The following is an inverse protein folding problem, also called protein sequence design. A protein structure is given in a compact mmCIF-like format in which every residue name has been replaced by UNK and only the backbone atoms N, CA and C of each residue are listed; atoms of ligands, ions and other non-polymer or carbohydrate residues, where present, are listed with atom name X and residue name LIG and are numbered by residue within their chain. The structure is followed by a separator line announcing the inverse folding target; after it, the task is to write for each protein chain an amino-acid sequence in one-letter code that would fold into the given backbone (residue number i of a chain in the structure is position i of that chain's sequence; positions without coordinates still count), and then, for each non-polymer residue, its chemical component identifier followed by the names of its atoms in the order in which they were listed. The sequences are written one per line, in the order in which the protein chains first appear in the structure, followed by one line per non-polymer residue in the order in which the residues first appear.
data_IF_457535138280
#
_entry.id   IF_457535138280
#
_cell.length_a   1.000
_cell.length_b   1.000
_cell.length_c   1.000
_cell.angle_alpha   90.00
_cell.angle_beta   90.00
_cell.angle_gamma   90.00
#
_symmetry.space_group_name_H-M   'P 1'
#
loop_
_entity.id
_entity.type
_entity.pdbx_description
1 polymer ?
#
# COMPACT_ATOMS: atom_id res chain seq x y z
N UNK A 1 3.63 -8.59 -17.59
CA UNK A 1 4.58 -8.21 -18.32
C UNK A 1 4.73 -8.66 -19.24
N UNK A 2 4.61 -10.47 -19.51
CA UNK A 2 5.00 -11.10 -20.79
C UNK A 2 3.72 -10.54 -22.02
N UNK A 3 2.34 -10.53 -21.65
CA UNK A 3 1.51 -9.78 -22.15
C UNK A 3 1.50 -8.69 -23.13
N UNK A 4 2.32 -7.58 -22.08
CA UNK A 4 2.47 -6.03 -22.53
C UNK A 4 3.20 -6.37 -23.62
N UNK A 5 4.34 -6.88 -23.30
CA UNK A 5 6.27 -7.03 -24.35
C UNK A 5 5.35 -7.72 -25.79
N UNK A 6 4.41 -8.98 -25.41
CA UNK A 6 3.76 -9.17 -26.78
C UNK A 6 3.11 -8.61 -27.82
N UNK A 7 2.36 -7.48 -26.79
CA UNK A 7 1.54 -6.70 -27.51
C UNK A 7 2.51 -5.40 -28.30
N UNK A 8 2.98 -5.19 -27.27
CA UNK A 8 3.99 -4.06 -27.97
C UNK A 8 5.31 -4.49 -29.25
N UNK A 9 5.55 -6.01 -28.90
CA UNK A 9 6.14 -6.53 -30.60
C UNK A 9 5.17 -6.91 -31.54
N UNK A 10 3.94 -6.81 -31.16
CA UNK A 10 2.46 -7.14 -32.21
C UNK A 10 2.56 -5.67 -32.96
N UNK A 11 2.35 -4.72 -32.01
CA UNK A 11 2.38 -3.51 -32.52
C UNK A 11 3.62 -3.27 -33.64
N UNK A 12 4.98 -3.06 -33.12
CA UNK A 12 6.17 -3.48 -33.76
C UNK A 12 6.21 -4.24 -35.01
N UNK A 13 5.47 -5.12 -34.32
CA UNK A 13 5.49 -5.81 -36.19
C UNK A 13 4.79 -5.53 -37.08
N UNK A 14 3.22 -5.16 -36.92
CA UNK A 14 2.48 -4.56 -37.61
C UNK A 14 2.76 -2.94 -38.29
N UNK A 15 3.34 -2.84 -37.40
CA UNK A 15 4.39 -1.07 -37.45
C UNK A 15 5.42 -1.11 -39.03
N UNK A 16 6.10 -2.22 -38.93
CA UNK A 16 7.79 -2.64 -39.57
C UNK A 16 6.77 -3.47 -41.08
N UNK A 17 5.58 -4.21 -40.90
CA UNK A 17 4.83 -4.63 -41.92
C UNK A 17 4.27 -3.80 -42.99
N UNK A 18 3.43 -2.87 -42.07
CA UNK A 18 2.84 -1.57 -42.81
C UNK A 18 3.78 -0.82 -44.12
N UNK A 19 4.42 -0.12 -42.88
CA UNK A 19 5.74 0.16 -43.79
C UNK A 19 6.88 -0.21 -45.01
N UNK A 20 6.77 -1.60 -44.32
CA UNK A 20 8.33 -2.20 -45.57
C UNK A 20 7.15 -2.69 -46.30
N UNK A 21 5.90 -3.64 -46.15
CA UNK A 21 5.57 -4.47 -47.11
C UNK A 21 4.21 -3.49 -47.94
N UNK A 22 3.76 -2.49 -47.35
CA UNK A 22 2.67 -2.23 -48.27
C UNK A 22 2.90 -0.74 -48.84
N UNK A 23 3.75 0.16 -48.14
CA UNK A 23 4.30 1.24 -48.79
C UNK A 23 5.77 1.48 -49.22
N UNK A 24 6.27 0.36 -49.97
CA UNK A 24 7.46 0.19 -50.99
C UNK A 24 8.11 1.38 -51.08
N UNK A 25 8.63 2.36 -50.65
CA UNK A 25 9.15 3.51 -50.94
C UNK A 25 9.94 4.30 -50.47
N UNK A 26 10.87 5.17 -51.36
CA UNK A 26 12.23 5.84 -51.44
C UNK A 26 12.48 6.74 -49.83
N UNK A 27 13.75 7.09 -49.16
CA UNK A 27 13.88 7.74 -48.23
C UNK A 27 13.74 9.44 -48.54
N UNK A 28 12.58 9.71 -47.83
CA UNK A 28 12.16 10.99 -48.11
C UNK A 28 12.12 11.90 -46.80
N UNK A 29 12.39 13.40 -46.64
CA UNK A 29 12.23 14.14 -45.11
C UNK A 29 10.93 13.95 -44.63
N UNK A 30 9.62 13.83 -44.96
CA UNK A 30 8.02 13.48 -44.91
C UNK A 30 7.97 12.14 -44.01
N UNK A 31 8.96 11.28 -44.28
CA UNK A 31 8.77 9.86 -43.84
C UNK A 31 9.51 10.06 -42.02
N UNK A 32 10.31 10.74 -41.77
CA UNK A 32 11.21 11.08 -40.42
C UNK A 32 9.40 11.39 -39.71
N UNK A 33 8.88 12.44 -39.77
CA UNK A 33 7.94 13.05 -39.09
C UNK A 33 6.94 11.44 -38.64
N UNK A 34 6.43 10.59 -39.58
CA UNK A 34 5.36 10.06 -39.60
C UNK A 34 5.85 8.74 -38.86
N UNK A 35 6.97 8.22 -39.13
CA UNK A 35 7.61 7.30 -38.55
C UNK A 35 8.10 7.64 -36.67
N UNK A 36 8.23 9.04 -36.34
CA UNK A 36 8.41 9.28 -34.81
C UNK A 36 7.08 9.26 -34.33
N UNK A 37 5.84 9.53 -35.31
CA UNK A 37 4.82 9.73 -34.70
C UNK A 37 4.30 7.82 -34.49
N UNK A 38 4.43 7.51 -35.19
CA UNK A 38 3.94 5.85 -34.65
C UNK A 38 4.79 4.97 -33.74
N UNK A 39 6.11 5.87 -33.76
CA UNK A 39 6.84 5.38 -32.38
C UNK A 39 6.28 6.22 -30.94
N UNK A 40 6.19 7.13 -30.96
CA UNK A 40 5.58 7.91 -30.23
C UNK A 40 4.12 6.98 -29.39
N UNK A 41 3.36 6.60 -30.46
CA UNK A 41 2.28 5.89 -30.13
C UNK A 41 2.15 4.57 -29.70
N UNK A 42 3.32 3.59 -30.25
CA UNK A 42 4.05 2.82 -29.53
C UNK A 42 4.54 2.84 -27.86
N UNK A 43 4.89 3.61 -27.82
CA UNK A 43 5.92 4.26 -26.24
C UNK A 43 4.51 4.05 -25.56
N UNK A 44 3.58 5.48 -26.10
CA UNK A 44 2.28 6.00 -25.28
C UNK A 44 1.71 4.43 -24.55
N UNK A 45 1.41 3.15 -25.49
CA UNK A 45 0.62 2.14 -25.36
C UNK A 45 1.70 1.29 -24.30
N UNK A 46 3.07 1.29 -24.02
CA UNK A 46 3.77 0.78 -23.74
C UNK A 46 3.82 1.12 -21.86
N UNK A 47 3.55 2.68 -22.23
CA UNK A 47 3.52 3.52 -20.80
C UNK A 47 2.25 3.31 -20.43
N UNK A 48 1.36 3.09 -20.88
CA UNK A 48 -0.61 2.97 -20.05
C UNK A 48 -0.60 1.24 -19.80
N UNK A 49 0.42 0.53 -20.15
CA UNK A 49 0.37 -0.90 -19.82
C UNK A 49 1.35 -1.33 -18.28
N UNK A 50 2.45 -0.27 -18.17
CA UNK A 50 2.99 -0.40 -16.91
C UNK A 50 2.30 1.08 -16.20
N UNK A 51 2.12 0.42 -14.99
CA UNK A 51 1.47 1.28 -14.19
C UNK A 51 2.54 1.40 -13.09
N UNK A 52 2.93 2.62 -13.41
CA UNK A 52 4.07 2.97 -12.24
C UNK A 52 3.66 3.78 -11.49
N UNK A 53 2.54 4.22 -11.11
CA UNK A 53 1.56 5.36 -10.52
C UNK A 53 1.06 3.90 -9.13
N UNK A 54 0.60 2.74 -9.83
CA UNK A 54 0.26 2.00 -8.83
C UNK A 54 0.96 1.37 -7.51
N UNK A 55 2.08 1.32 -7.32
CA UNK A 55 3.23 1.60 -6.07
C UNK A 55 3.53 2.60 -5.34
N UNK A 56 3.17 3.99 -6.52
CA UNK A 56 3.21 5.21 -5.80
C UNK A 56 1.92 5.56 -5.10
N UNK A 57 0.72 5.43 -5.59
CA UNK A 57 -0.88 5.43 -4.71
C UNK A 57 -0.96 4.25 -3.42
N UNK A 58 0.16 3.07 -3.48
CA UNK A 58 0.34 2.78 -2.00
C UNK A 58 0.50 3.16 -1.03
N UNK A 59 1.94 3.74 -1.14
CA UNK A 59 2.84 3.95 -0.60
C UNK A 59 2.12 5.39 0.11
N UNK A 60 1.62 6.89 -1.04
CA UNK A 60 0.90 7.63 -0.51
C UNK A 60 -0.08 7.20 0.63
N UNK A 61 -0.79 6.40 0.07
CA UNK A 61 -2.32 5.76 1.32
C UNK A 61 -1.31 5.37 2.42
N UNK A 62 -0.45 4.84 2.53
CA UNK A 62 0.15 4.11 3.43
C UNK A 62 0.52 5.35 5.05
N UNK A 63 1.53 6.15 3.83
CA UNK A 63 1.67 7.78 4.78
C UNK A 63 0.80 8.10 5.48
N UNK A 64 -0.58 8.83 4.29
CA UNK A 64 -1.56 9.51 4.88
C UNK A 64 -2.17 8.22 6.53
N UNK A 65 -2.11 7.23 6.32
CA UNK A 65 -2.61 6.22 7.08
C UNK A 65 -1.94 6.65 8.37
N UNK A 66 -0.63 6.34 8.13
CA UNK A 66 -0.13 6.56 9.22
C UNK A 66 0.20 7.85 10.22
N UNK A 67 -0.13 8.89 9.37
CA UNK A 67 -0.22 10.23 10.07
C UNK A 67 -1.49 10.49 10.75
N UNK A 68 -1.82 9.87 10.12
CA UNK A 68 -3.51 9.81 10.82
C UNK A 68 -3.60 8.84 12.52
N UNK A 69 -2.96 7.77 11.83
CA UNK A 69 -2.78 6.87 13.52
C UNK A 69 -1.95 7.78 14.41
N UNK A 70 -0.99 8.70 13.97
CA UNK A 70 -0.13 9.29 15.34
C UNK A 70 -0.91 10.30 15.53
N UNK A 71 -2.00 10.67 15.24
CA UNK A 71 -2.88 11.63 15.63
C UNK A 71 -3.80 11.24 16.71
N UNK A 72 -3.89 9.92 16.51
CA UNK A 72 -5.01 8.82 17.74
C UNK A 72 -3.86 8.24 18.32
N UNK A 73 -2.92 8.51 18.90
CA UNK A 73 -1.72 8.61 19.55
C UNK A 73 -1.35 7.19 19.33
N UNK A 74 -1.56 6.31 18.04
CA UNK A 74 -0.68 5.36 17.70
C UNK A 74 0.38 5.55 16.78
N UNK A 75 1.13 5.26 17.08
CA UNK A 75 3.25 5.34 16.59
C UNK A 75 3.39 3.68 16.01
N UNK A 76 3.15 4.31 14.24
CA UNK A 76 3.26 2.99 13.64
C UNK A 76 5.26 3.49 13.24
N UNK A 77 5.98 2.68 13.49
CA UNK A 77 7.50 2.34 13.14
C UNK A 77 7.73 1.92 11.62
N UNK A 78 6.91 1.10 11.57
CA UNK A 78 7.06 0.75 9.90
C UNK A 78 5.92 0.97 9.43
N UNK A 79 6.19 1.24 7.87
CA UNK A 79 4.74 1.26 7.03
C UNK A 79 3.96 0.08 6.92
N UNK A 80 4.98 -1.27 6.63
CA UNK A 80 4.95 -2.31 6.08
C UNK A 80 3.47 -3.20 7.18
N UNK A 81 4.01 -2.61 8.71
CA UNK A 81 3.11 -3.41 10.01
C UNK A 81 1.79 -2.58 10.13
N UNK A 82 1.18 -2.02 9.10
CA UNK A 82 0.02 -0.94 9.07
C UNK A 82 -0.25 -2.12 8.12
N UNK A 83 0.00 -1.98 6.98
CA UNK A 83 -0.85 -3.06 6.09
C UNK A 83 -1.00 -4.71 6.57
N UNK A 84 -0.17 -5.50 7.51
CA UNK A 84 0.19 -6.44 8.06
C UNK A 84 -1.29 -6.35 8.97
N UNK A 85 -1.15 -5.64 10.11
CA UNK A 85 -2.22 -5.33 10.76
C UNK A 85 -3.89 -5.28 10.17
N UNK A 86 -3.82 -4.86 8.95
CA UNK A 86 -4.98 -4.77 8.42
C UNK A 86 -5.49 -6.17 8.11
N UNK A 87 -4.65 -6.97 8.25
CA UNK A 87 -5.27 -8.68 8.08
C UNK A 87 -5.07 -9.62 9.56
N UNK A 88 -4.88 -8.71 10.72
CA UNK A 88 -4.66 -9.19 11.86
C UNK A 88 -6.21 -10.39 12.01
N UNK A 89 -5.79 -11.70 11.88
CA UNK A 89 -6.82 -12.22 12.75
C UNK A 89 -7.08 -12.85 14.40
N UNK A 90 -6.05 -12.61 15.50
CA UNK A 90 -5.48 -12.49 16.59
C UNK A 90 -5.05 -11.49 17.09
N UNK A 91 -5.37 -10.89 18.02
CA UNK A 91 -4.57 -10.12 19.28
C UNK A 91 -4.01 -10.70 20.16
N UNK A 92 -2.85 -10.91 20.43
CA UNK A 92 -1.82 -11.66 21.63
C UNK A 92 -1.95 -10.04 22.85
N UNK A 93 -2.52 -9.76 23.55
CA UNK A 93 -2.46 -8.48 24.68
C UNK A 93 -1.94 -9.12 25.79
N UNK A 94 -1.06 -8.31 26.22
CA UNK A 94 -0.75 -8.53 27.56
C UNK A 94 -1.46 -8.26 28.56
N UNK A 95 -2.01 -8.65 29.78
CA UNK A 95 -2.78 -8.42 30.75
C UNK A 95 -2.12 -7.41 31.47
N UNK A 96 -0.70 -7.12 32.20
CA UNK A 96 -0.63 -6.57 33.79
C UNK A 96 -0.32 -4.91 32.06
N UNK A 97 -0.96 -3.85 32.58
CA UNK A 97 -0.55 -2.80 32.38
C UNK A 97 -0.49 -2.57 30.91
N UNK A 98 -1.32 -3.54 30.34
CA UNK A 98 -1.96 -2.77 28.99
C UNK A 98 -3.52 -3.53 28.96
N UNK A 99 -3.75 -4.55 29.78
CA UNK A 99 -5.54 -4.33 29.71
C UNK A 99 -5.64 -3.80 31.38
N UNK A 100 -5.32 -3.91 32.07
CA UNK A 100 -5.23 -3.39 33.52
C UNK A 100 -4.89 -2.06 33.81
N UNK A 101 -5.05 -1.16 34.09
CA UNK A 101 -4.44 0.09 34.68
C UNK A 101 -3.51 0.44 35.19
N UNK A 102 -2.42 -0.81 35.61
CA UNK A 102 -1.91 -0.91 36.61
C UNK A 102 -1.62 -0.21 37.90
N UNK A 103 -3.38 0.31 38.30
CA UNK A 103 -3.82 1.03 39.49
C UNK A 103 -4.11 -0.12 40.38
N UNK A 104 -3.23 -0.84 41.30
CA UNK A 104 -3.90 -1.73 42.25
C UNK A 104 -4.60 -1.20 43.51
N UNK A 105 -5.34 -1.84 43.53
CA UNK A 105 -6.10 -1.41 45.01
C UNK A 105 -6.56 -2.34 45.58
N UNK A 106 -6.89 -2.29 47.10
CA UNK A 106 -7.60 -3.95 48.03
C UNK A 106 -9.20 -3.35 47.89
N UNK A 107 -9.43 -4.60 47.17
CA UNK A 107 -11.25 -4.36 47.34
C UNK A 107 -11.81 -5.42 48.61
N UNK A 108 -10.92 -6.35 48.81
CA UNK A 108 -11.67 -7.01 49.79
C UNK A 108 -10.59 -7.65 50.83
N UNK A 109 -10.98 -7.42 52.12
CA UNK A 109 -10.09 -7.86 53.28
C UNK A 109 -10.88 -8.71 54.08
N UNK A 110 -9.98 -9.72 54.38
CA UNK A 110 -10.66 -11.11 55.32
C UNK A 110 -10.14 -10.82 56.68
N UNK A 111 -10.61 -10.26 57.51
CA UNK A 111 -10.01 -10.41 59.11
C UNK A 111 -10.93 -11.02 60.39
N UNK A 112 -10.41 -11.72 61.45
CA UNK A 112 -11.25 -12.28 61.97
C UNK A 112 -13.08 -12.53 61.94
N UNK A 113 -12.58 -13.38 61.14
CA UNK A 113 -13.58 -14.52 60.11
C UNK A 113 -15.08 -13.77 59.59
N UNK A 114 -14.50 -12.54 59.66
CA UNK A 114 -15.21 -11.52 58.98
C UNK A 114 -14.25 -10.84 57.17
N UNK A 115 -15.90 -11.32 56.15
CA UNK A 115 -15.24 -10.93 54.96
C UNK A 115 -15.74 -9.40 54.90
N UNK A 116 -15.19 -8.38 54.56
CA UNK A 116 -15.07 -7.05 53.89
C UNK A 116 -15.58 -7.03 52.58
N UNK A 117 -16.49 -7.04 51.94
CA UNK A 117 -16.59 -6.84 50.25
C UNK A 117 -16.13 -5.26 49.69
N UNK A 118 -16.05 -4.47 50.24
CA UNK A 118 -15.79 -3.34 49.78
C UNK A 118 -15.11 -2.28 50.80
N UNK A 119 -13.55 -2.33 50.82
CA UNK A 119 -12.88 -1.51 51.35
C UNK A 119 -12.77 -0.28 50.84
N UNK A 120 -12.93 0.70 51.24
CA UNK A 120 -13.15 2.25 50.77
C UNK A 120 -11.84 2.55 50.84
N UNK A 121 -11.21 3.09 49.49
CA UNK A 121 -9.90 3.44 49.65
C UNK A 121 -9.52 4.51 49.93
N UNK A 122 -8.89 4.54 50.95
CA UNK A 122 -7.97 6.74 51.17
C UNK A 122 -7.79 7.45 50.38
N UNK A 123 -7.21 6.74 49.04
CA UNK A 123 -6.48 7.08 48.20
C UNK A 123 -7.17 8.35 47.16
N UNK A 124 -7.12 9.87 47.41
CA UNK A 124 -7.01 11.07 46.45
C UNK A 124 -5.75 10.68 45.22
#
# INVERSE_FOLDING_TARGET
MTIAILTVIVLLLRFSVEEFIQRGERWSNKYWSRFVRYLITGITVLVVAVPEGLPLAVTISLAYAVKKMMLDNNLVRHLDACETMGNATAICSDKTGTLTTNRMTVVQVYVSEKHWKNVENPVR
#
